data_IF_449432343081
#
_entry.id   IF_449432343081
#
_cell.length_a   1.000
_cell.length_b   1.000
_cell.length_c   1.000
_cell.angle_alpha   90.00
_cell.angle_beta   90.00
_cell.angle_gamma   90.00
#
_symmetry.space_group_name_H-M   'P 1'
#
loop_
_entity.id
_entity.type
_entity.pdbx_description
1 polymer ?
#
# COMPACT_ATOMS: atom_id res chain seq x y z
N UNK A 1 73.73 -13.59 -8.86
CA UNK A 1 72.59 -14.22 -8.49
C UNK A 1 71.60 -13.04 -7.66
N UNK A 2 71.77 -12.28 -6.85
CA UNK A 2 71.30 -11.45 -6.23
C UNK A 2 70.23 -9.92 -6.88
N UNK A 3 70.79 -9.42 -8.40
CA UNK A 3 70.05 -8.90 -8.71
C UNK A 3 68.79 -9.12 -9.27
N UNK A 4 68.69 -10.34 -10.27
CA UNK A 4 67.76 -11.04 -10.69
C UNK A 4 66.22 -10.90 -9.84
N UNK A 5 66.64 -12.16 -8.78
CA UNK A 5 65.25 -11.35 -7.54
C UNK A 5 65.33 -10.71 -6.86
N UNK A 6 66.08 -9.60 -6.26
CA UNK A 6 65.24 -8.15 -6.43
C UNK A 6 64.34 -7.76 -7.66
N UNK A 7 64.63 -7.80 -8.78
CA UNK A 7 63.82 -7.20 -9.35
C UNK A 7 62.29 -8.02 -10.04
N UNK A 8 62.82 -9.34 -9.38
CA UNK A 8 61.46 -10.09 -9.73
C UNK A 8 60.29 -9.41 -8.25
N UNK A 9 61.02 -9.50 -7.13
CA UNK A 9 60.33 -8.97 -6.13
C UNK A 9 59.44 -8.13 -5.98
N UNK A 10 60.53 -6.90 -6.72
CA UNK A 10 60.26 -5.29 -6.67
C UNK A 10 58.37 -5.76 -8.05
N UNK A 11 58.98 -6.45 -9.14
CA UNK A 11 57.71 -6.31 -10.28
C UNK A 11 56.69 -7.19 -9.37
N UNK A 12 56.55 -7.95 -8.68
CA UNK A 12 55.58 -8.55 -7.72
C UNK A 12 54.75 -7.65 -6.96
N UNK A 13 55.33 -6.57 -6.55
CA UNK A 13 55.23 -5.76 -5.41
C UNK A 13 54.34 -4.76 -6.26
N UNK A 14 54.99 -4.45 -6.94
CA UNK A 14 54.34 -3.48 -8.00
C UNK A 14 52.93 -3.99 -8.64
N UNK A 15 53.14 -5.27 -8.84
CA UNK A 15 51.58 -5.56 -9.31
C UNK A 15 50.99 -5.69 -8.80
N UNK A 16 51.17 -6.05 -7.69
CA UNK A 16 50.41 -6.05 -6.23
C UNK A 16 49.52 -5.10 -5.36
N UNK A 17 50.38 -3.94 -5.65
CA UNK A 17 49.74 -2.47 -5.29
C UNK A 17 48.95 -2.17 -6.58
N UNK A 18 49.53 -2.35 -8.20
CA UNK A 18 48.91 -2.17 -8.85
C UNK A 18 47.09 -2.74 -9.47
N UNK A 19 46.99 -3.62 -8.72
CA UNK A 19 45.89 -4.96 -8.42
C UNK A 19 44.80 -4.57 -7.24
N UNK A 20 45.96 -3.93 -6.22
CA UNK A 20 44.94 -3.69 -5.02
C UNK A 20 44.30 -2.13 -5.27
N UNK A 21 45.25 -1.01 -6.35
CA UNK A 21 44.76 0.20 -6.85
C UNK A 21 43.22 0.16 -7.43
N UNK A 22 43.47 -1.01 -8.36
CA UNK A 22 41.87 -1.43 -9.72
C UNK A 22 41.00 -1.89 -8.78
N UNK A 23 41.26 -2.31 -7.64
CA UNK A 23 39.93 -3.05 -6.76
C UNK A 23 39.77 -2.37 -6.10
N UNK A 24 40.39 -0.94 -5.52
CA UNK A 24 40.11 0.03 -4.73
C UNK A 24 39.28 0.95 -5.38
N UNK A 25 39.45 1.15 -6.57
CA UNK A 25 38.83 2.36 -7.79
C UNK A 25 37.38 1.60 -7.83
N UNK A 26 37.34 0.38 -8.52
CA UNK A 26 36.33 -0.14 -8.67
C UNK A 26 35.24 -0.37 -7.37
N UNK A 27 35.46 -0.69 -6.22
CA UNK A 27 34.67 -0.98 -5.43
C UNK A 27 34.79 0.20 -4.62
N UNK A 28 35.39 1.02 -4.46
CA UNK A 28 35.20 2.33 -3.36
C UNK A 28 33.57 2.82 -3.80
N UNK A 29 33.42 3.25 -5.15
CA UNK A 29 32.65 4.21 -6.12
C UNK A 29 31.28 3.01 -6.26
N UNK A 30 31.49 1.91 -6.28
CA UNK A 30 30.36 0.80 -6.08
C UNK A 30 29.41 0.85 -5.00
N UNK A 31 30.57 0.81 -3.39
CA UNK A 31 30.27 0.64 -2.36
C UNK A 31 29.39 2.71 -1.45
N UNK A 32 29.88 3.12 -2.52
CA UNK A 32 29.91 4.70 -2.15
C UNK A 32 28.15 4.74 -2.68
N UNK A 33 28.02 4.23 -4.34
CA UNK A 33 26.95 4.23 -4.70
C UNK A 33 25.94 3.57 -4.07
N UNK A 34 25.90 1.90 -3.85
CA UNK A 34 25.15 1.20 -2.81
C UNK A 34 24.88 1.66 -2.08
N UNK A 35 26.16 1.95 -0.86
CA UNK A 35 25.24 3.00 0.01
C UNK A 35 24.49 4.12 -0.05
N UNK A 36 25.03 4.81 -0.92
CA UNK A 36 23.59 5.82 -1.10
C UNK A 36 22.56 5.52 -1.53
N UNK A 37 22.61 4.91 -2.24
CA UNK A 37 20.97 3.85 -2.73
C UNK A 37 20.33 3.56 -1.45
N UNK A 38 20.91 2.45 -0.32
CA UNK A 38 20.60 1.79 0.49
C UNK A 38 20.02 2.99 1.55
N UNK A 39 20.53 4.29 1.52
CA UNK A 39 20.16 5.45 2.66
C UNK A 39 18.86 6.35 1.67
N UNK A 40 18.62 5.86 0.76
CA UNK A 40 18.10 7.62 0.10
C UNK A 40 16.43 6.94 -0.06
N UNK A 41 15.68 8.06 -0.29
CA UNK A 41 14.38 7.73 -0.49
C UNK A 41 13.78 7.57 -1.70
N UNK A 42 12.74 7.21 -2.15
CA UNK A 42 12.62 7.11 -3.33
C UNK A 42 12.43 8.53 -3.70
N UNK A 43 12.09 9.45 -5.06
CA UNK A 43 11.85 10.57 -5.37
C UNK A 43 10.60 10.60 -5.64
N UNK A 44 9.85 12.03 -4.77
CA UNK A 44 8.35 12.42 -5.54
C UNK A 44 8.38 13.58 -5.20
N UNK A 45 7.31 14.19 -5.84
CA UNK A 45 6.86 15.46 -5.72
C UNK A 45 6.26 15.98 -4.38
N UNK A 46 6.48 16.99 -4.21
CA UNK A 46 6.27 17.43 -2.74
C UNK A 46 4.79 18.17 -3.03
N UNK A 47 4.71 18.82 -4.21
CA UNK A 47 3.91 19.18 -4.12
C UNK A 47 3.15 19.44 -5.36
N UNK A 48 1.51 19.89 -5.89
CA UNK A 48 1.13 19.12 -7.47
C UNK A 48 0.03 18.11 -6.22
N UNK A 49 -1.21 18.45 -6.67
CA UNK A 49 -2.54 17.58 -6.61
C UNK A 49 -2.93 17.42 -7.98
N UNK A 50 -3.83 16.09 -8.63
CA UNK A 50 -4.16 16.62 -9.76
C UNK A 50 -5.67 16.83 -9.49
N UNK A 51 -6.11 17.56 -10.74
CA UNK A 51 -7.61 17.65 -10.50
C UNK A 51 -8.72 16.46 -9.85
N UNK A 52 -9.76 16.47 -9.53
CA UNK A 52 -10.68 15.53 -9.20
C UNK A 52 -11.24 15.27 -10.81
N UNK A 53 -11.71 14.01 -11.05
CA UNK A 53 -12.12 13.31 -12.10
C UNK A 53 -13.13 14.41 -12.57
N UNK A 54 -13.61 14.54 -14.08
CA UNK A 54 -14.40 15.10 -14.40
C UNK A 54 -15.85 14.28 -13.54
N UNK A 55 -16.00 12.78 -13.32
CA UNK A 55 -17.40 12.73 -13.03
C UNK A 55 -17.52 13.37 -11.34
N UNK A 56 -18.98 13.98 -11.72
CA UNK A 56 -19.25 14.63 -10.94
C UNK A 56 -19.97 13.66 -9.63
N UNK A 57 -20.24 12.35 -10.22
CA UNK A 57 -20.36 11.34 -9.10
C UNK A 57 -19.82 10.67 -8.74
N UNK A 58 -19.34 10.24 -6.93
CA UNK A 58 -18.89 9.76 -6.31
C UNK A 58 -18.88 8.04 -6.88
N UNK A 59 -18.12 7.29 -6.69
CA UNK A 59 -18.66 5.65 -6.69
C UNK A 59 -18.97 5.07 -5.66
N UNK A 60 -18.47 5.59 -4.85
CA UNK A 60 -18.79 5.41 -3.19
C UNK A 60 -18.81 6.73 -1.99
N UNK A 61 -19.84 6.40 -1.43
CA UNK A 61 -19.91 7.60 -0.69
C UNK A 61 -19.30 7.16 0.92
N UNK A 62 -18.09 5.65 1.20
CA UNK A 62 -17.38 5.71 2.09
C UNK A 62 -16.29 4.40 1.90
N UNK A 63 -15.54 4.45 2.45
CA UNK A 63 -14.53 3.22 2.42
C UNK A 63 -14.28 2.40 3.40
N UNK A 64 -14.05 1.60 3.36
CA UNK A 64 -13.87 0.50 4.69
C UNK A 64 -12.82 -0.43 4.15
N UNK A 65 -11.43 0.19 4.14
CA UNK A 65 -10.10 -0.59 4.04
C UNK A 65 -9.50 -1.35 5.31
N UNK A 66 -9.38 -2.25 4.69
CA UNK A 66 -8.65 -3.56 5.90
C UNK A 66 -7.43 -4.34 5.61
N UNK A 67 -6.72 -4.12 6.86
CA UNK A 67 -5.22 -4.51 6.24
C UNK A 67 -4.98 -5.80 6.96
N UNK A 68 -4.78 -7.38 6.85
CA UNK A 68 -4.52 -7.98 7.31
C UNK A 68 -2.71 -7.98 7.51
N UNK A 69 -2.37 -8.13 8.88
CA UNK A 69 -0.61 -7.94 8.92
C UNK A 69 -0.58 -9.78 8.63
N UNK A 70 0.59 -10.18 7.59
CA UNK A 70 0.81 -11.23 7.20
C UNK A 70 -0.42 -12.63 6.64
N UNK A 71 -1.40 -11.84 6.21
CA UNK A 71 -2.18 -12.76 5.53
C UNK A 71 -1.94 -13.37 4.24
N UNK A 72 -1.99 -14.87 4.64
CA UNK A 72 -1.26 -15.27 3.29
C UNK A 72 -2.54 -16.18 2.30
N UNK A 73 -2.24 -15.67 1.23
CA UNK A 73 -3.61 -15.11 0.22
C UNK A 73 -4.01 -16.97 -0.21
N UNK A 74 -3.22 -17.73 -0.17
CA UNK A 74 -3.89 -19.58 -0.42
C UNK A 74 -4.66 -19.99 0.91
N UNK A 75 -4.60 -19.19 2.11
CA UNK A 75 -5.20 -19.40 3.24
C UNK A 75 -6.00 -18.45 3.63
N UNK A 76 -6.17 -17.51 3.15
CA UNK A 76 -7.03 -16.84 3.26
C UNK A 76 -8.19 -17.15 1.85
N UNK A 77 -7.89 -17.39 0.85
CA UNK A 77 -8.67 -17.79 0.02
C UNK A 77 -9.50 -19.30 -0.24
N UNK A 78 -9.17 -19.73 0.80
CA UNK A 78 -9.28 -21.62 1.60
C UNK A 78 -10.59 -21.30 1.89
N UNK A 79 -11.73 -21.75 1.62
CA UNK A 79 -13.03 -21.58 2.28
C UNK A 79 -13.69 -22.56 3.19
N UNK A 80 -12.50 -23.39 3.59
CA UNK A 80 -12.32 -24.02 4.66
C UNK A 80 -11.64 -23.43 6.10
N UNK A 81 -11.01 -21.95 5.70
CA UNK A 81 -10.68 -21.21 6.79
C UNK A 81 -11.30 -19.81 6.97
N UNK A 82 -12.02 -19.40 5.69
CA UNK A 82 -12.69 -18.53 5.55
C UNK A 82 -13.73 -18.13 4.51
N UNK A 83 -15.11 -19.03 4.81
CA UNK A 83 -15.54 -19.01 3.91
C UNK A 83 -16.70 -18.23 3.86
N UNK A 84 -16.70 -17.14 4.46
CA UNK A 84 -17.84 -16.14 4.85
C UNK A 84 -17.50 -14.88 4.05
N UNK A 85 -16.66 -14.90 4.08
CA UNK A 85 -15.41 -13.61 3.32
C UNK A 85 -15.51 -14.07 1.75
N UNK A 86 -14.59 -15.66 1.49
CA UNK A 86 -14.66 -16.12 0.02
C UNK A 86 -16.34 -16.02 -0.42
N UNK A 87 -17.38 -16.29 0.19
CA UNK A 87 -18.72 -16.65 -0.36
C UNK A 87 -19.52 -15.20 -0.46
N UNK A 88 -18.84 -14.36 -0.03
CA UNK A 88 -19.34 -12.73 -0.18
C UNK A 88 -18.84 -12.25 -1.34
N UNK A 89 -17.45 -12.27 -1.45
CA UNK A 89 -16.56 -11.89 -2.51
C UNK A 89 -17.07 -12.30 -3.73
N UNK A 90 -17.38 -14.22 -3.95
CA UNK A 90 -17.85 -14.86 -4.73
C UNK A 90 -19.57 -15.10 -5.37
N UNK A 91 -19.74 -14.15 -4.78
CA UNK A 91 -21.48 -13.91 -4.76
C UNK A 91 -21.80 -12.40 -5.23
N UNK A 92 -20.73 -11.54 -4.78
CA UNK A 92 -21.17 -10.45 -4.64
C UNK A 92 -20.07 -9.13 -4.60
N UNK A 93 -18.83 -10.11 -5.22
CA UNK A 93 -17.87 -8.75 -5.38
C UNK A 93 -16.60 -9.18 -6.23
N UNK A 94 -15.58 -8.78 -6.29
CA UNK A 94 -14.31 -8.76 -6.85
C UNK A 94 -13.39 -9.54 -5.75
N UNK A 95 -12.51 -10.69 -6.54
CA UNK A 95 -11.39 -10.93 -5.79
C UNK A 95 -10.03 -10.23 -6.85
N UNK A 96 -9.12 -10.01 -6.18
CA UNK A 96 -7.94 -9.14 -7.09
C UNK A 96 -6.47 -9.70 -6.63
N UNK A 97 -6.35 -10.35 -7.76
CA UNK A 97 -4.79 -10.48 -7.05
C UNK A 97 -3.93 -9.78 -7.01
N UNK A 98 -3.06 -9.51 -5.84
CA UNK A 98 -2.13 -8.20 -5.77
C UNK A 98 -0.67 -8.93 -5.29
N UNK A 99 0.13 -8.15 -6.07
CA UNK A 99 1.45 -8.24 -5.73
C UNK A 99 2.24 -7.20 -5.00
N UNK A 100 2.95 -7.32 -3.61
CA UNK A 100 3.29 -6.55 -3.11
C UNK A 100 4.84 -6.32 -3.60
N UNK A 101 5.40 -5.01 -3.72
CA UNK A 101 7.18 -4.39 -3.49
C UNK A 101 7.66 -5.62 -2.98
N UNK A 102 8.96 -5.50 -3.86
CA UNK A 102 10.11 -6.17 -3.00
C UNK A 102 10.54 -6.43 -1.70
N UNK A 103 10.43 -5.57 -1.32
CA UNK A 103 10.67 -5.33 0.65
C UNK A 103 9.20 -5.74 0.95
N UNK A 104 8.98 -7.20 1.61
CA UNK A 104 8.10 -7.43 2.24
C UNK A 104 7.89 -7.39 4.04
N UNK A 105 8.36 -5.88 4.00
CA UNK A 105 8.44 -5.78 5.60
C UNK A 105 6.63 -4.81 5.72
N UNK A 106 6.05 -4.99 6.83
CA UNK A 106 4.52 -4.12 7.26
C UNK A 106 4.88 -2.82 6.62
N UNK A 107 5.67 -2.30 6.96
CA UNK A 107 6.18 -0.42 7.30
C UNK A 107 6.18 0.11 5.90
N UNK A 108 6.73 -0.88 4.69
CA UNK A 108 7.15 -0.87 3.44
C UNK A 108 6.12 -1.03 2.77
N UNK A 109 5.07 -2.29 2.95
CA UNK A 109 3.99 -2.31 2.10
C UNK A 109 2.65 -1.42 2.52
N UNK A 110 2.56 -1.36 3.96
CA UNK A 110 1.97 0.28 4.59
C UNK A 110 2.28 1.99 3.60
N UNK A 111 3.35 1.85 3.62
CA UNK A 111 3.90 3.16 2.81
C UNK A 111 3.35 3.00 1.43
N UNK A 112 3.65 2.02 0.63
CA UNK A 112 3.26 1.61 -0.69
C UNK A 112 2.02 1.81 -1.33
N UNK A 113 0.82 1.16 -0.04
CA UNK A 113 -0.62 0.68 0.07
C UNK A 113 -0.84 2.33 0.15
N UNK A 114 -0.49 3.11 1.32
CA UNK A 114 -0.65 4.49 1.42
C UNK A 114 -0.70 5.38 0.61
N UNK A 115 0.66 5.52 -0.11
CA UNK A 115 0.98 6.55 -0.49
C UNK A 115 1.30 6.24 -2.72
N UNK A 116 1.77 4.94 -2.84
CA UNK A 116 2.01 4.70 -4.14
C UNK A 116 3.01 4.95 -4.36
N UNK A 117 4.06 5.20 -3.33
CA UNK A 117 5.35 5.40 -3.77
C UNK A 117 6.09 4.08 -3.44
N UNK A 118 7.15 3.41 -4.97
CA UNK A 118 7.96 2.40 -4.32
C UNK A 118 8.96 2.55 -2.85
N UNK A 119 8.80 1.83 -2.29
CA UNK A 119 9.72 1.09 -0.87
C UNK A 119 11.32 1.27 -1.56
N UNK A 120 12.17 1.70 -0.85
CA UNK A 120 13.62 1.23 -0.89
C UNK A 120 14.23 1.38 0.56
N UNK A 121 15.25 0.05 0.08
CA UNK A 121 16.03 -0.26 1.32
C UNK A 121 15.99 0.49 3.33
N UNK A 122 16.03 1.54 2.68
CA UNK A 122 15.87 2.25 3.73
C UNK A 122 14.69 2.01 4.76
N UNK A 123 13.22 1.96 4.27
CA UNK A 123 11.91 1.86 4.65
C UNK A 123 12.07 0.18 5.12
N UNK A 124 12.26 -0.57 4.64
CA UNK A 124 12.77 -2.29 5.61
C UNK A 124 13.68 -2.01 6.27
N UNK A 125 14.78 -0.71 6.37
CA UNK A 125 15.47 -0.82 7.76
C UNK A 125 14.54 -0.23 8.95
N UNK A 126 13.58 0.53 8.51
CA UNK A 126 12.88 1.65 9.71
C UNK A 126 11.16 0.75 9.76
N UNK A 127 11.40 -0.56 9.35
CA UNK A 127 10.34 -1.42 9.32
C UNK A 127 9.14 -0.80 10.80
N UNK A 128 9.90 -0.99 11.79
CA UNK A 128 8.52 -0.33 13.24
C UNK A 128 8.36 1.29 12.93
N UNK A 129 9.09 1.97 12.33
CA UNK A 129 8.53 3.68 12.52
C UNK A 129 8.85 4.12 10.80
N UNK A 130 7.56 3.78 10.53
CA UNK A 130 7.41 4.22 8.83
C UNK A 130 7.52 6.10 9.04
N UNK A 131 8.26 6.45 7.76
CA UNK A 131 8.59 7.79 7.42
C UNK A 131 7.52 8.12 6.60
N UNK A 132 6.15 9.38 6.84
CA UNK A 132 5.49 9.45 5.81
C UNK A 132 6.27 10.69 4.57
N UNK A 133 6.59 10.65 3.20
CA UNK A 133 7.55 10.83 2.08
C UNK A 133 6.73 12.66 1.97
N UNK A 134 6.10 13.24 2.90
CA UNK A 134 5.62 14.64 2.70
C UNK A 134 4.85 14.77 1.42
N UNK A 135 4.16 13.95 0.42
CA UNK A 135 3.62 14.43 -0.59
C UNK A 135 2.48 13.93 -0.04
N UNK A 136 1.19 14.62 -1.08
CA UNK A 136 -0.02 14.78 -0.95
C UNK A 136 -0.21 12.81 -1.40
N UNK A 137 -1.15 12.43 -0.62
CA UNK A 137 -1.77 11.03 -1.06
C UNK A 137 -3.55 11.26 -1.04
N UNK A 138 -3.96 10.26 -0.93
CA UNK A 138 -5.48 9.68 -1.12
C UNK A 138 -6.07 10.00 0.06
N UNK A 139 -5.20 9.56 1.06
CA UNK A 139 -5.71 9.58 2.14
C UNK A 139 -5.91 10.87 3.02
N UNK A 140 -4.75 11.12 2.96
CA UNK A 140 -4.21 12.82 3.41
C UNK A 140 -5.77 13.71 2.54
N UNK A 141 -5.73 13.60 1.57
CA UNK A 141 -6.70 14.21 0.32
C UNK A 141 -8.13 13.81 1.27
N UNK A 142 -8.21 12.72 2.08
CA UNK A 142 -9.63 12.79 2.24
C UNK A 142 -10.09 12.78 3.91
N UNK A 143 -9.09 13.33 4.39
CA UNK A 143 -9.18 14.37 5.65
C UNK A 143 -8.89 15.70 5.78
N UNK A 144 -8.50 16.53 4.12
CA UNK A 144 -8.26 17.72 4.01
C UNK A 144 -8.91 18.41 2.85
N UNK A 145 -9.15 17.38 2.09
CA UNK A 145 -9.90 18.23 0.62
C UNK A 145 -11.26 18.46 0.83
N UNK A 146 -11.94 19.89 0.36
CA UNK A 146 -12.51 20.49 0.23
C UNK A 146 -13.36 21.16 -1.10
N UNK A 147 -13.85 19.61 -1.43
CA UNK A 147 -14.45 20.53 -3.34
C UNK A 147 -15.15 21.40 -3.48
N UNK A 148 -16.24 21.74 -2.33
CA UNK A 148 -17.62 22.63 -2.78
C UNK A 148 -17.34 23.83 -1.78
N UNK A 149 -15.58 24.36 -1.56
CA UNK A 149 -15.50 25.47 -0.93
C UNK A 149 -16.00 25.75 0.54
N UNK A 150 -16.61 24.81 1.28
CA UNK A 150 -17.64 25.85 2.37
C UNK A 150 -16.32 26.00 3.69
N UNK A 151 -15.35 25.16 3.42
CA UNK A 151 -14.82 25.16 4.69
C UNK A 151 -14.16 23.90 5.24
N UNK A 152 -15.30 22.81 4.97
CA UNK A 152 -15.24 21.80 6.10
C UNK A 152 -14.81 20.84 4.68
N UNK A 153 -13.98 19.96 5.48
CA UNK A 153 -13.48 18.45 4.27
C UNK A 153 -14.61 17.68 4.14
N UNK A 154 -14.48 17.00 2.87
CA UNK A 154 -15.45 16.39 2.23
C UNK A 154 -15.97 15.13 2.79
N UNK A 155 -15.11 14.51 3.49
CA UNK A 155 -14.61 13.06 3.77
C UNK A 155 -14.00 13.18 5.25
N UNK A 156 -13.97 12.53 6.22
CA UNK A 156 -13.36 12.19 7.50
C UNK A 156 -12.85 11.06 7.52
N UNK A 157 -11.37 10.79 7.52
CA UNK A 157 -10.43 9.46 7.82
C UNK A 157 -10.23 9.74 9.10
N UNK A 158 -10.10 8.27 9.89
CA UNK A 158 -10.01 7.32 10.84
C UNK A 158 -9.18 6.29 10.86
N UNK A 159 -8.00 5.78 11.24
CA UNK A 159 -7.37 4.79 11.59
C UNK A 159 -7.76 3.68 12.78
N UNK A 160 -7.67 2.63 12.85
CA UNK A 160 -7.94 1.52 13.45
C UNK A 160 -6.93 0.39 13.91
N UNK A 161 -6.04 0.43 14.77
CA UNK A 161 -5.57 -0.85 14.93
C UNK A 161 -4.37 -0.89 15.38
N UNK A 162 -3.45 -1.74 14.23
CA UNK A 162 -1.83 -1.51 14.64
C UNK A 162 -1.17 -0.09 14.42
N UNK A 163 -0.35 0.17 15.15
CA UNK A 163 0.07 1.21 15.20
C UNK A 163 0.99 2.10 13.81
N UNK A 164 1.57 1.11 12.62
CA UNK A 164 2.47 1.68 11.50
C UNK A 164 1.25 2.37 10.47
N UNK A 165 0.28 2.17 10.29
CA UNK A 165 -0.56 3.39 9.50
C UNK A 165 -0.72 4.97 10.51
N UNK A 166 -1.02 4.66 11.37
CA UNK A 166 -0.83 5.74 12.69
C UNK A 166 0.42 6.64 12.91
N UNK A 167 1.28 6.34 12.70
CA UNK A 167 2.69 6.30 12.76
C UNK A 167 2.93 7.03 11.16
N UNK A 168 2.57 6.35 10.25
CA UNK A 168 2.93 7.14 9.05
C UNK A 168 2.20 8.39 8.98
N UNK A 169 1.11 9.08 9.43
CA UNK A 169 0.31 9.96 9.34
C UNK A 169 0.36 10.75 11.22
N UNK A 170 1.69 10.52 11.40
CA UNK A 170 1.47 10.95 12.98
C UNK A 170 1.86 12.64 13.06
N UNK A 171 2.29 13.08 12.25
CA UNK A 171 2.40 14.70 11.69
C UNK A 171 0.74 15.50 11.38
N UNK A 172 -0.18 14.36 11.23
CA UNK A 172 -1.61 15.06 10.82
C UNK A 172 -2.23 14.49 11.70
N UNK A 173 -2.85 16.17 12.54
CA UNK A 173 -3.97 16.48 13.11
C UNK A 173 -5.17 16.27 13.11
N UNK A 174 -5.52 15.96 11.82
CA UNK A 174 -7.22 15.94 11.18
C UNK A 174 -7.35 14.27 11.14
N UNK A 175 -6.51 13.25 11.59
CA UNK A 175 -6.48 12.14 11.33
C UNK A 175 -7.37 11.78 12.25
N UNK A 176 -7.95 11.13 13.15
CA UNK A 176 -8.29 10.51 14.18
C UNK A 176 -7.66 8.90 14.16
N UNK A 177 -7.05 8.25 15.08
CA UNK A 177 -5.90 7.09 15.65
C UNK A 177 -6.49 6.38 16.62
N UNK A 178 -6.98 5.29 16.70
CA UNK A 178 -7.27 4.27 17.64
C UNK A 178 -6.41 3.41 17.80
N UNK A 179 -5.40 3.30 17.96
CA UNK A 179 -3.94 2.61 18.20
C UNK A 179 -4.29 0.93 19.40
N UNK A 180 -4.77 0.13 18.94
CA UNK A 180 -4.66 -0.99 19.21
C UNK A 180 -3.72 -2.13 19.29
N UNK A 181 -1.96 -2.04 20.10
CA UNK A 181 -1.11 -3.12 19.60
C UNK A 181 -0.74 -3.42 21.11
N UNK A 182 -1.00 -5.10 21.32
CA UNK A 182 -0.54 -5.90 22.66
C UNK A 182 0.84 -6.10 22.31
N UNK A 183 1.47 -5.86 21.25
CA UNK A 183 2.92 -7.22 21.03
C UNK A 183 2.46 -8.15 20.72
N UNK A 184 3.41 -9.11 20.26
CA UNK A 184 3.68 -10.37 19.94
C UNK A 184 2.98 -11.53 21.19
N UNK A 185 3.33 -10.61 22.36
CA UNK A 185 2.29 -11.82 23.67
C UNK A 185 1.08 -11.79 23.82
N UNK A 186 0.19 -11.30 23.13
CA UNK A 186 -1.30 -11.46 22.93
C UNK A 186 -1.60 -11.16 21.44
N UNK A 187 -2.15 -12.13 20.62
CA UNK A 187 -2.24 -12.40 19.35
C UNK A 187 -4.04 -11.84 19.28
N UNK A 188 -4.93 -11.91 20.13
CA UNK A 188 -5.92 -11.51 19.98
C UNK A 188 -6.52 -10.04 20.33
N UNK A 189 -5.71 -9.86 21.43
CA UNK A 189 -6.50 -8.32 22.28
C UNK A 189 -6.74 -7.40 21.33
N UNK A 190 -5.53 -7.18 20.60
CA UNK A 190 -5.38 -6.10 19.92
C UNK A 190 -6.57 -5.52 18.55
N UNK A 191 -6.66 -7.38 18.12
CA UNK A 191 -7.71 -7.01 17.17
C UNK A 191 -8.91 -7.41 17.49
N UNK A 192 -9.21 -8.13 19.00
CA UNK A 192 -10.32 -7.86 19.41
C UNK A 192 -11.28 -5.89 19.60
N UNK A 193 -10.09 -5.68 20.25
CA UNK A 193 -10.01 -3.92 20.54
C UNK A 193 -10.07 -3.09 19.79
N UNK A 194 -9.85 -3.88 18.28
CA UNK A 194 -10.10 -3.07 17.05
C UNK A 194 -11.42 -3.44 15.99
N UNK A 195 -11.82 -4.79 16.95
CA UNK A 195 -13.53 -5.26 16.12
C UNK A 195 -14.58 -4.49 16.69
N UNK A 196 -14.05 -4.22 18.42
CA UNK A 196 -14.97 -3.54 19.40
C UNK A 196 -15.04 -2.16 18.75
N UNK A 197 -13.69 -1.03 18.58
CA UNK A 197 -14.24 0.00 17.89
C UNK A 197 -14.77 -0.09 16.93
N UNK A 198 -14.60 -0.87 15.18
CA UNK A 198 -15.47 -0.80 14.66
C UNK A 198 -17.04 -0.96 14.79
N UNK A 199 -17.45 -1.81 15.47
CA UNK A 199 -18.85 -2.37 15.86
C UNK A 199 -19.27 -0.77 16.76
N UNK A 200 -18.25 -0.22 17.19
CA UNK A 200 -19.16 1.05 18.13
C UNK A 200 -19.17 2.13 17.00
N UNK A 201 -18.16 2.80 16.03
CA UNK A 201 -18.09 3.71 15.38
C UNK A 201 -19.86 3.12 13.88
N UNK A 202 -20.07 2.19 14.01
CA UNK A 202 -20.86 1.75 13.00
C UNK A 202 -22.01 1.60 13.58
N UNK A 203 -22.36 1.55 15.24
CA UNK A 203 -23.09 1.52 15.97
C UNK A 203 -23.55 2.94 16.11
N UNK A 204 -22.85 4.20 15.93
CA UNK A 204 -23.53 5.49 15.68
C UNK A 204 -22.56 5.93 16.79
N UNK A 205 -21.73 6.03 17.66
CA UNK A 205 -20.58 6.44 18.22
C UNK A 205 -19.46 6.92 17.52
N UNK A 206 -19.07 8.37 17.81
CA UNK A 206 -18.41 9.16 17.19
C UNK A 206 -16.90 8.76 17.94
N UNK A 207 -15.98 8.75 17.53
CA UNK A 207 -14.87 8.26 17.30
C UNK A 207 -13.92 9.09 18.08
N UNK A 208 -13.07 8.90 19.30
CA UNK A 208 -12.13 9.58 19.84
C UNK A 208 -10.89 9.25 19.80
N UNK A 209 -9.64 9.72 19.24
CA UNK A 209 -8.27 9.69 18.90
C UNK A 209 -8.18 9.30 20.49
N UNK A 210 -6.84 7.98 20.61
CA UNK A 210 -6.29 7.90 22.40
C UNK A 210 -4.59 7.91 21.75
N UNK A 211 -4.77 8.58 20.71
CA UNK A 211 -3.01 8.92 20.28
C UNK A 211 -2.90 10.50 20.62
N UNK A 212 -4.17 11.48 20.23
CA UNK A 212 -4.13 12.58 19.89
C UNK A 212 -5.21 13.25 21.07
N UNK A 213 -5.15 14.14 21.60
CA UNK A 213 -5.91 14.43 22.87
C UNK A 213 -6.88 15.24 22.24
N UNK A 214 -7.20 16.10 20.90
CA UNK A 214 -7.61 17.36 20.62
C UNK A 214 -8.22 16.76 19.05
N UNK A 215 -8.47 15.73 18.94
CA UNK A 215 -8.68 15.34 17.61
C UNK A 215 -10.03 14.78 18.07
N UNK A 216 -11.32 15.27 17.36
CA UNK A 216 -13.06 15.15 17.68
C UNK A 216 -13.43 15.30 16.16
N UNK A 217 -13.74 13.86 15.98
CA UNK A 217 -15.24 14.26 14.82
C UNK A 217 -16.65 14.75 14.91
N UNK A 218 -17.29 15.23 14.33
CA UNK A 218 -18.04 16.30 14.12
C UNK A 218 -19.21 14.86 13.53
N UNK A 219 -18.88 14.40 12.84
CA UNK A 219 -19.81 12.80 12.58
C UNK A 219 -19.04 11.94 12.40
N UNK A 220 -19.62 10.39 11.89
CA UNK A 220 -18.42 9.20 11.89
C UNK A 220 -17.98 9.16 10.62
N UNK A 221 -16.70 8.70 10.25
CA UNK A 221 -15.54 9.06 9.45
C UNK A 221 -16.49 8.47 8.84
N UNK A 222 -15.85 8.21 7.12
CA UNK A 222 -16.89 7.74 6.28
C UNK A 222 -15.38 7.27 5.29
N UNK A 223 -14.19 7.21 5.56
CA UNK A 223 -13.10 6.62 5.29
C UNK A 223 -12.28 6.11 6.21
N UNK A 224 -12.55 5.05 6.08
CA UNK A 224 -11.70 3.83 7.52
C UNK A 224 -10.50 3.30 7.39
N UNK A 225 -9.73 3.08 7.63
CA UNK A 225 -8.16 2.00 7.64
C UNK A 225 -8.33 0.96 8.92
N UNK A 226 -8.69 -0.28 8.69
CA UNK A 226 -8.47 -1.31 9.95
C UNK A 226 -6.96 -1.98 9.40
N UNK A 227 -6.13 -1.80 10.56
CA UNK A 227 -4.69 -2.95 10.21
C UNK A 227 -4.68 -3.85 11.91
N UNK A 228 -5.26 -4.98 11.42
CA UNK A 228 -4.89 -6.03 12.27
C UNK A 228 -4.03 -7.10 12.32
N UNK A 229 -3.00 -6.69 13.22
CA UNK A 229 -1.54 -7.46 13.31
C UNK A 229 -1.64 -8.62 13.97
N UNK A 230 -2.97 -9.03 14.54
CA UNK A 230 -2.60 -10.28 15.39
C UNK A 230 -2.35 -11.74 14.16
N UNK A 231 -3.04 -12.04 13.32
CA UNK A 231 -2.63 -12.98 12.03
C UNK A 231 -1.21 -12.88 11.99
N UNK A 232 -0.10 -12.09 12.08
CA UNK A 232 1.16 -11.72 11.72
C UNK A 232 1.58 -12.45 12.88
N UNK A 233 1.78 -11.77 14.22
CA UNK A 233 1.74 -12.15 15.44
C UNK A 233 1.76 -13.97 15.74
N UNK A 234 0.28 -14.45 14.70
CA UNK A 234 0.33 -15.80 15.36
C UNK A 234 1.28 -16.61 14.50
N UNK A 235 1.35 -16.14 13.03
CA UNK A 235 2.45 -16.94 12.27
C UNK A 235 3.73 -16.86 13.08
N UNK A 236 4.43 -15.91 13.32
CA UNK A 236 5.54 -15.33 13.39
C UNK A 236 5.91 -16.44 15.02
N UNK A 237 4.62 -17.02 15.51
CA UNK A 237 4.76 -17.58 16.37
C UNK A 237 4.85 -19.30 16.40
N UNK A 238 3.88 -19.38 15.53
CA UNK A 238 3.46 -20.92 15.66
C UNK A 238 3.86 -21.20 14.29
N UNK A 239 3.93 -20.55 13.07
CA UNK A 239 3.83 -20.42 11.28
C UNK A 239 2.85 -20.82 10.77
N UNK A 240 2.55 -21.27 9.71
CA UNK A 240 0.97 -20.55 9.18
C UNK A 240 0.77 -22.56 8.51
N UNK A 241 1.44 -22.82 7.95
CA UNK A 241 1.07 -24.44 7.54
C UNK A 241 1.38 -25.30 8.63
N UNK A 242 0.00 -26.19 8.75
CA UNK A 242 -0.25 -27.25 9.96
C UNK A 242 -0.82 -26.49 11.35
N UNK A 243 -0.29 -25.40 11.14
CA UNK A 243 -0.59 -24.27 12.24
C UNK A 243 -1.95 -24.57 12.39
N UNK A 244 -2.53 -25.58 14.18
CA UNK A 244 -4.18 -25.05 14.38
C UNK A 244 -4.34 -23.68 15.01
N UNK A 245 -2.92 -22.98 15.35
CA UNK A 245 -3.37 -21.73 15.95
C UNK A 245 -3.73 -20.70 15.13
N UNK A 246 -3.08 -20.85 13.51
CA UNK A 246 -3.29 -19.55 12.64
C UNK A 246 -3.97 -19.73 11.55
N UNK A 247 -4.94 -21.50 11.82
CA UNK A 247 -6.25 -21.79 11.26
C UNK A 247 -6.91 -20.98 12.26
N UNK A 248 -7.03 -21.79 13.78
CA UNK A 248 -8.04 -20.88 14.32
C UNK A 248 -8.35 -19.00 14.15
N UNK A 249 -7.15 -18.68 13.97
CA UNK A 249 -7.05 -16.96 13.87
C UNK A 249 -7.81 -16.59 12.86
N UNK A 250 -7.66 -17.74 11.23
CA UNK A 250 -8.21 -16.94 10.30
C UNK A 250 -9.96 -17.11 10.54
N UNK A 251 -10.14 -18.82 11.08
CA UNK A 251 -11.73 -18.73 11.26
C UNK A 251 -12.10 -17.48 12.13
N UNK A 252 -11.55 -17.01 13.04
CA UNK A 252 -12.14 -16.18 14.51
C UNK A 252 -12.20 -15.03 13.61
N UNK A 253 -11.27 -14.77 12.33
CA UNK A 253 -11.17 -13.21 12.08
C UNK A 253 -12.40 -13.85 10.60
N UNK A 254 -12.79 -14.50 10.24
CA UNK A 254 -13.52 -14.67 9.20
C UNK A 254 -15.13 -14.48 9.86
N UNK A 255 -15.50 -14.74 11.10
CA UNK A 255 -16.72 -14.61 12.33
C UNK A 255 -16.68 -12.85 12.79
N UNK A 256 -15.54 -12.61 12.60
CA UNK A 256 -15.58 -11.16 13.33
C UNK A 256 -15.77 -10.08 11.93
N UNK A 257 -15.29 -10.55 10.49
CA UNK A 257 -15.63 -9.58 9.51
C UNK A 257 -17.21 -9.67 9.04
N UNK A 258 -17.72 -10.79 9.12
CA UNK A 258 -19.18 -11.01 9.35
C UNK A 258 -19.99 -10.27 9.89
N UNK A 259 -19.69 -10.11 11.10
CA UNK A 259 -20.40 -8.80 11.77
C UNK A 259 -20.29 -7.35 11.67
N UNK A 260 -18.53 -7.26 11.13
CA UNK A 260 -18.74 -5.50 10.99
C UNK A 260 -19.29 -5.82 9.86
N UNK A 261 -18.98 -6.47 8.69
CA UNK A 261 -19.55 -5.94 7.78
C UNK A 261 -21.39 -6.19 7.13
N UNK A 262 -21.86 -6.48 8.37
CA UNK A 262 -23.25 -6.42 8.30
C UNK A 262 -23.78 -5.20 8.83
N UNK A 263 -22.75 -4.18 8.99
CA UNK A 263 -23.23 -2.95 9.78
C UNK A 263 -23.03 -1.73 8.84
N UNK A 264 -21.76 -2.28 7.83
CA UNK A 264 -21.01 -1.54 6.67
C UNK A 264 -22.32 -1.09 5.78
N UNK A 265 -22.59 0.41 5.82
CA UNK A 265 -23.69 1.10 4.49
C UNK A 265 -23.81 0.51 3.38
N UNK A 266 -25.19 -0.09 2.79
CA UNK A 266 -24.77 -0.50 1.52
C UNK A 266 -24.01 0.34 0.74
N UNK A 267 -23.70 1.60 0.61
CA UNK A 267 -23.04 3.03 -0.50
C UNK A 267 -21.96 2.80 0.12
N UNK A 268 -21.20 2.41 0.70
CA UNK A 268 -19.72 2.04 1.05
C UNK A 268 -19.36 0.89 0.30
N UNK A 269 -17.96 1.19 -0.09
CA UNK A 269 -16.86 -0.06 -0.77
C UNK A 269 -16.45 -0.51 0.46
N UNK A 270 -15.73 -1.49 0.77
CA UNK A 270 -15.25 -2.84 1.34
C UNK A 270 -13.99 -3.05 0.60
N UNK A 271 -12.71 -2.70 1.05
CA UNK A 271 -11.44 -3.22 0.28
C UNK A 271 -11.11 -3.91 1.66
N UNK A 272 -10.56 -5.29 1.27
CA UNK A 272 -10.08 -6.12 2.71
C UNK A 272 -8.71 -6.85 2.03
N UNK A 273 -7.32 -6.38 2.28
CA UNK A 273 -6.47 -7.19 2.12
C UNK A 273 -5.30 -7.52 2.80
N UNK A 274 -4.23 -8.02 2.26
CA UNK A 274 -3.13 -8.21 3.32
C UNK A 274 -1.80 -7.43 2.75
N UNK A 275 -0.96 -7.07 4.05
CA UNK A 275 -0.02 -6.19 3.28
C UNK A 275 1.19 -6.78 3.03
N UNK A 276 1.25 -8.23 3.09
CA UNK A 276 2.02 -9.35 2.64
C UNK A 276 2.11 -10.91 3.38
N UNK A 277 1.91 -11.81 2.56
CA UNK A 277 1.85 -12.91 2.90
C UNK A 277 3.29 -13.61 3.77
N UNK A 278 3.21 -14.73 4.46
CA UNK A 278 4.63 -15.44 5.30
C UNK A 278 4.60 -16.69 5.00
N UNK A 279 5.93 -17.58 5.49
CA UNK A 279 6.18 -18.53 4.76
C UNK A 279 5.71 -19.35 5.76
N UNK A 280 6.03 -20.94 5.40
CA UNK A 280 5.08 -21.85 6.43
C UNK A 280 5.81 -21.89 8.07
N UNK A 281 7.54 -20.93 8.04
CA UNK A 281 7.59 -20.82 9.35
C UNK A 281 7.23 -19.90 10.15
N UNK A 282 6.84 -18.93 9.38
CA UNK A 282 6.02 -17.63 9.75
C UNK A 282 6.82 -16.59 10.04
N UNK A 283 7.34 -16.22 8.61
CA UNK A 283 8.95 -15.54 8.12
C UNK A 283 8.02 -14.40 6.94
N UNK A 284 8.47 -13.06 6.86
CA UNK A 284 8.68 -12.55 5.56
C UNK A 284 9.83 -11.57 4.98
N UNK A 285 9.69 -10.54 4.54
CA UNK A 285 10.96 -10.02 4.05
C UNK A 285 11.80 -10.53 3.46
N UNK A 286 11.03 -11.45 2.85
CA UNK A 286 11.89 -12.22 1.09
C UNK A 286 11.25 -12.16 -0.07
N UNK A 287 11.67 -12.18 -1.06
CA UNK A 287 10.69 -12.56 -2.39
C UNK A 287 10.20 -13.66 -2.85
N UNK A 288 10.12 -14.23 -1.80
CA UNK A 288 9.06 -15.72 -1.91
C UNK A 288 7.87 -15.25 -2.42
N UNK A 289 7.23 -15.70 -3.86
CA UNK A 289 6.00 -16.11 -3.75
C UNK A 289 4.66 -16.03 -2.78
N UNK A 290 5.17 -16.90 -1.91
CA UNK A 290 4.21 -17.13 -0.64
C UNK A 290 4.01 -15.57 -0.13
N UNK A 291 5.07 -15.15 0.28
CA UNK A 291 5.40 -13.58 0.96
C UNK A 291 4.12 -12.64 0.00
N UNK A 292 4.90 -12.42 -1.16
CA UNK A 292 4.88 -10.96 -2.13
C UNK A 292 3.48 -11.10 -2.72
N UNK A 293 2.85 -12.58 -3.28
CA UNK A 293 1.11 -12.66 -3.66
C UNK A 293 0.13 -12.84 -2.79
N UNK A 294 -0.54 -11.54 -2.25
CA UNK A 294 -1.49 -11.50 -1.72
C UNK A 294 -3.12 -11.55 -2.29
N UNK A 295 -3.64 -11.45 -1.80
CA UNK A 295 -5.26 -11.11 -2.40
C UNK A 295 -5.85 -9.57 -1.66
N UNK A 296 -6.53 -9.22 -2.53
CA UNK A 296 -7.54 -8.11 -2.30
C UNK A 296 -9.27 -8.55 -2.61
N UNK A 297 -9.88 -8.51 -1.36
CA UNK A 297 -11.46 -8.66 -1.68
C UNK A 297 -12.00 -7.62 -1.49
N UNK A 298 -13.11 -7.26 -2.93
CA UNK A 298 -13.73 -6.17 -2.86
C UNK A 298 -15.24 -6.13 -3.08
N UNK A 299 -15.99 -4.97 -2.59
CA UNK A 299 -17.22 -5.39 -2.69
C UNK A 299 -17.93 -4.12 -2.51
N UNK A 300 -18.92 -3.70 -3.14
CA UNK A 300 -19.28 -2.60 -2.64
C UNK A 300 -20.12 -1.54 -3.99
N UNK A 301 -20.81 -0.97 -3.70
CA UNK A 301 -21.34 0.08 -5.28
C UNK A 301 -20.36 0.09 -6.54
N UNK A 302 -20.54 -0.24 -7.60
CA UNK A 302 -19.82 -0.14 -8.91
C UNK A 302 -18.35 -0.99 -9.01
N UNK A 303 -18.68 -2.17 -8.01
CA UNK A 303 -17.76 -2.94 -8.20
C UNK A 303 -18.39 -4.46 -8.50
N UNK A 304 -17.85 -5.19 -9.35
CA UNK A 304 -18.18 -6.12 -10.18
C UNK A 304 -18.38 -7.18 -9.76
N UNK A 305 -19.49 -7.81 -9.77
CA UNK A 305 -19.66 -9.25 -8.87
C UNK A 305 -19.58 -10.15 -9.46
N UNK A 306 -18.74 -11.37 -8.92
CA UNK A 306 -18.56 -12.51 -8.84
C UNK A 306 -17.62 -12.63 -10.32
N UNK A 307 -16.55 -12.12 -10.02
CA UNK A 307 -15.13 -11.46 -10.82
C UNK A 307 -13.98 -11.42 -10.40
N UNK A 308 -13.17 -11.89 -11.18
CA UNK A 308 -11.53 -11.59 -10.59
C UNK A 308 -10.87 -11.08 -11.49
N UNK A 309 -9.83 -10.43 -10.92
CA UNK A 309 -9.17 -9.23 -11.70
C UNK A 309 -7.66 -9.79 -11.68
N UNK A 310 -6.84 -9.72 -12.90
CA UNK A 310 -5.42 -10.37 -12.79
C UNK A 310 -4.41 -9.33 -11.96
N UNK A 311 -3.30 -10.21 -11.79
CA UNK A 311 -2.49 -8.69 -10.90
C UNK A 311 -2.63 -7.63 -10.67
N UNK A 312 -2.85 -6.98 -9.80
CA UNK A 312 -2.14 -5.44 -9.67
C UNK A 312 -0.90 -5.39 -9.04
N UNK A 313 -0.21 -4.24 -9.22
CA UNK A 313 0.88 -3.58 -7.83
C UNK A 313 0.16 -3.67 -6.57
N UNK A 314 0.71 -3.71 -5.59
CA UNK A 314 0.25 -3.33 -4.10
C UNK A 314 0.32 -1.67 -4.31
N UNK A 315 0.62 -1.10 -4.69
CA UNK A 315 0.65 0.50 -5.12
C UNK A 315 -0.40 0.85 -5.76
N UNK A 316 -1.16 0.03 -6.55
CA UNK A 316 -2.30 0.34 -7.03
C UNK A 316 -3.82 0.59 -5.78
N UNK A 317 -3.49 0.03 -4.88
CA UNK A 317 -4.31 0.45 -4.03
C UNK A 317 -3.84 1.51 -3.08
N UNK A 318 -2.87 2.27 -3.33
CA UNK A 318 -3.18 3.81 -3.13
C UNK A 318 -4.15 4.80 -3.87
N UNK A 319 -4.69 4.49 -4.66
CA UNK A 319 -5.17 4.89 -6.17
C UNK A 319 -7.15 4.82 -5.18
N UNK A 320 -7.21 3.97 -4.58
CA UNK A 320 -8.31 3.75 -4.09
C UNK A 320 -8.97 4.89 -3.49
N UNK A 321 -9.00 5.97 -2.92
CA UNK A 321 -9.87 7.01 -1.64
C UNK A 321 -10.19 7.86 -3.35
N UNK A 322 -8.96 8.28 -4.08
CA UNK A 322 -9.21 9.28 -5.41
C UNK A 322 -10.24 8.43 -5.74
N UNK A 323 -10.09 7.10 -6.74
CA UNK A 323 -11.26 6.78 -7.52
C UNK A 323 -12.38 6.50 -7.02
N UNK A 324 -12.73 6.11 -5.48
CA UNK A 324 -13.69 6.06 -4.77
C UNK A 324 -14.43 6.75 -4.55
N UNK A 325 -13.92 8.34 -4.15
CA UNK A 325 -14.73 9.02 -3.35
C UNK A 325 -14.62 10.40 -3.80
N UNK A 326 -13.79 10.65 -5.53
CA UNK A 326 -13.56 12.19 -6.02
C UNK A 326 -12.89 12.62 -5.86
N UNK A 327 -11.83 12.35 -5.50
CA UNK A 327 -10.55 13.08 -4.72
C UNK A 327 -9.78 13.35 -5.63
N UNK A 328 -9.26 14.18 -5.43
CA UNK A 328 -7.58 14.20 -6.15
C UNK A 328 -6.64 13.39 -6.22
N UNK A 329 -6.32 13.18 -7.66
CA UNK A 329 -5.21 12.07 -7.49
C UNK A 329 -3.68 12.64 -7.86
N UNK A 330 -2.69 12.07 -6.38
CA UNK A 330 -1.36 13.12 -7.01
C UNK A 330 -0.80 12.59 -7.32
N UNK A 331 -0.30 13.08 -8.14
CA UNK A 331 0.77 12.40 -8.96
C UNK A 331 2.18 12.36 -8.72
N UNK A 332 2.57 12.15 -7.64
CA UNK A 332 3.09 11.64 -6.71
C UNK A 332 3.35 10.01 -6.90
N UNK A 333 2.05 9.48 -7.20
CA UNK A 333 1.70 7.99 -7.01
C UNK A 333 2.14 7.43 -8.36
N UNK A 334 2.47 6.48 -8.11
CA UNK A 334 3.32 5.38 -8.92
C UNK A 334 1.89 4.23 -9.22
N UNK A 335 0.85 4.10 -8.80
CA UNK A 335 -0.44 3.44 -8.60
C UNK A 335 -1.32 3.68 -9.77
N UNK A 336 -1.57 2.71 -10.11
CA UNK A 336 -2.67 3.02 -11.59
C UNK A 336 -3.92 2.42 -11.01
N UNK A 337 -5.81 2.92 -11.38
CA UNK A 337 -6.82 2.92 -11.52
C UNK A 337 -7.38 1.56 -11.44
N UNK A 338 -7.54 0.20 -10.48
CA UNK A 338 -8.04 -0.96 -11.27
C UNK A 338 -9.01 -1.02 -11.57
N UNK A 339 -9.37 -0.86 -12.77
CA UNK A 339 -10.61 0.02 -13.49
C UNK A 339 -10.88 -1.27 -13.95
N UNK A 340 -10.60 -2.67 -14.26
CA UNK A 340 -11.34 -3.74 -14.39
C UNK A 340 -11.69 -4.88 -13.37
N UNK A 341 -11.98 -4.25 -11.90
CA UNK A 341 -12.64 -4.57 -10.91
C UNK A 341 -14.25 -3.71 -10.91
N UNK A 342 -14.06 -2.45 -11.49
CA UNK A 342 -15.39 -1.75 -11.77
C UNK A 342 -16.34 -2.23 -12.49
N UNK A 343 -17.62 -2.24 -12.52
CA UNK A 343 -18.78 -2.15 -12.87
C UNK A 343 -19.53 -0.53 -13.78
N UNK A 344 -18.53 -0.29 -14.17
CA UNK A 344 -18.55 1.16 -15.19
C UNK A 344 -18.51 1.00 -16.63
N UNK A 345 -19.24 2.11 -17.39
CA UNK A 345 -19.30 1.94 -18.56
C UNK A 345 -17.76 2.20 -19.19
N UNK A 346 -17.42 1.87 -20.53
CA UNK A 346 -16.12 1.92 -21.41
C UNK A 346 -16.01 3.45 -20.95
N UNK A 347 -16.90 4.17 -21.61
CA UNK A 347 -16.61 5.73 -21.82
C UNK A 347 -16.07 6.46 -20.52
N UNK A 348 -16.42 6.21 -18.97
CA UNK A 348 -15.80 6.12 -17.63
C UNK A 348 -14.74 5.58 -17.75
N UNK A 349 -14.64 3.92 -17.61
CA UNK A 349 -13.18 3.87 -17.63
C UNK A 349 -11.93 4.51 -18.53
N UNK A 350 -12.18 5.22 -19.40
CA UNK A 350 -11.71 6.21 -20.85
C UNK A 350 -11.25 6.79 -20.23
N UNK A 351 -12.00 8.03 -19.52
CA UNK A 351 -11.98 9.00 -18.83
C UNK A 351 -11.13 9.01 -17.35
N UNK A 352 -11.49 7.95 -16.68
CA UNK A 352 -10.43 7.46 -14.97
C UNK A 352 -9.18 7.16 -15.70
N UNK A 353 -8.85 6.22 -16.38
CA UNK A 353 -7.33 5.79 -17.32
C UNK A 353 -6.76 7.32 -18.19
N UNK A 354 -7.18 7.95 -18.72
CA UNK A 354 -6.96 9.37 -19.48
C UNK A 354 -6.25 10.31 -18.16
N UNK A 355 -7.22 10.26 -16.87
CA UNK A 355 -6.70 11.21 -15.56
C UNK A 355 -5.81 10.34 -14.91
N UNK A 356 -5.84 9.32 -14.52
CA UNK A 356 -4.65 8.30 -14.16
C UNK A 356 -3.04 8.87 -14.79
N UNK A 357 -3.47 8.25 -16.17
CA UNK A 357 -2.51 9.04 -16.93
C UNK A 357 -1.79 10.40 -17.02
N UNK A 358 -2.49 11.05 -16.79
CA UNK A 358 -2.28 12.75 -16.90
C UNK A 358 -1.70 12.62 -15.76
N UNK A 359 -1.54 12.32 -14.25
CA UNK A 359 -0.79 12.05 -13.03
C UNK A 359 0.61 11.72 -13.31
N UNK A 360 0.56 10.30 -14.46
CA UNK A 360 1.99 9.98 -14.33
C UNK A 360 2.65 10.42 -15.46
N UNK A 361 2.42 10.96 -16.63
CA UNK A 361 2.66 12.27 -17.04
C UNK A 361 3.50 13.57 -16.22
N UNK A 362 2.81 13.86 -15.73
CA UNK A 362 3.02 15.14 -14.58
C UNK A 362 4.00 14.68 -13.98
N UNK A 363 4.56 13.96 -12.90
CA UNK A 363 5.11 12.73 -12.48
C UNK A 363 6.20 12.34 -13.40
N UNK A 364 6.21 11.94 -14.46
CA UNK A 364 7.62 11.75 -15.20
C UNK A 364 8.36 13.60 -15.24
N UNK A 365 7.71 14.43 -15.99
CA UNK A 365 7.98 15.57 -16.02
C UNK A 365 8.87 15.86 -15.01
N UNK A 366 7.79 15.76 -13.79
CA UNK A 366 8.66 16.10 -12.27
C UNK A 366 10.32 15.54 -12.35
N UNK A 367 9.72 14.55 -12.38
CA UNK A 367 11.43 13.57 -12.43
C UNK A 367 12.30 14.04 -13.24
N UNK A 368 12.26 14.25 -14.33
CA UNK A 368 13.18 15.25 -15.90
C UNK A 368 13.89 16.05 -15.32
N UNK A 369 13.04 17.11 -14.85
CA UNK A 369 13.31 18.58 -14.22
C UNK A 369 14.00 18.73 -13.09
N UNK A 370 13.73 17.18 -12.25
CA UNK A 370 14.79 17.77 -10.79
C UNK A 370 15.94 16.46 -11.06
N UNK A 371 16.35 16.37 -12.32
CA UNK A 371 17.40 15.62 -12.90
C UNK A 371 17.41 13.92 -12.41
N UNK A 372 16.15 13.56 -12.16
CA UNK A 372 16.30 12.05 -11.71
C UNK A 372 15.85 11.13 -12.95
N UNK A 373 16.88 10.73 -13.69
CA UNK A 373 16.70 9.97 -14.88
C UNK A 373 16.29 8.44 -14.42
N UNK A 374 14.78 8.98 -14.73
CA UNK A 374 13.69 8.07 -14.98
C UNK A 374 13.63 7.49 -16.75
N UNK A 375 14.12 6.47 -17.08
CA UNK A 375 14.15 5.88 -18.27
C UNK A 375 14.51 7.28 -19.42
N UNK A 376 15.01 7.20 -20.38
CA UNK A 376 15.25 8.40 -21.36
C UNK A 376 14.24 7.62 -22.09
N UNK A 377 13.44 8.52 -22.56
CA UNK A 377 13.00 8.29 -23.95
C UNK A 377 10.71 8.05 -23.11
N UNK A 378 10.83 7.96 -22.09
CA UNK A 378 9.47 7.83 -21.33
C UNK A 378 8.48 8.85 -21.57
N UNK A 379 9.03 10.25 -21.57
CA UNK A 379 8.22 11.69 -21.72
C UNK A 379 7.93 11.85 -23.34
N UNK A 380 9.08 11.39 -23.87
CA UNK A 380 8.95 11.76 -25.21
C UNK A 380 8.20 10.39 -26.13
N UNK A 381 7.93 9.28 -25.33
CA UNK A 381 7.13 8.31 -26.14
C UNK A 381 5.63 8.60 -25.79
N UNK A 382 5.76 9.10 -24.28
CA UNK A 382 4.17 9.54 -23.36
C UNK A 382 3.36 10.49 -24.77
N UNK A 383 4.17 11.11 -25.11
CA UNK A 383 3.54 12.41 -25.88
C UNK A 383 3.18 11.83 -27.51
N UNK A 384 3.75 10.77 -27.24
CA UNK A 384 3.47 10.29 -28.98
C UNK A 384 1.85 9.13 -28.66
N UNK A 385 2.02 8.40 -27.37
CA UNK A 385 1.19 8.16 -26.86
C UNK A 385 -0.45 8.84 -26.93
N UNK A 386 -0.79 10.07 -26.45
CA UNK A 386 -1.65 11.21 -27.22
C UNK A 386 -1.86 10.93 -28.00
N UNK A 387 -1.65 10.46 -29.23
CA UNK A 387 -1.60 10.62 -30.82
C UNK A 387 -2.34 9.42 -30.85
N UNK A 388 -2.45 8.29 -30.05
CA UNK A 388 -2.70 7.09 -30.62
C UNK A 388 -3.96 6.73 -29.83
N UNK A 389 -5.36 6.79 -30.87
CA UNK A 389 -6.21 6.20 -30.63
C UNK A 389 -6.89 4.89 -29.38
N UNK A 390 -7.75 5.10 -28.91
CA UNK A 390 -8.16 3.94 -27.96
C UNK A 390 -8.04 2.60 -28.46
N UNK A 391 -8.94 2.63 -29.79
CA UNK A 391 -8.20 1.15 -30.60
C UNK A 391 -6.82 0.47 -30.65
N UNK A 392 -5.53 1.35 -30.56
CA UNK A 392 -4.30 0.57 -30.86
C UNK A 392 -4.32 0.43 -29.67
N UNK A 393 -4.19 0.71 -28.13
CA UNK A 393 -3.95 0.61 -26.68
C UNK A 393 -4.42 -0.78 -26.47
N UNK A 394 -5.21 -1.88 -26.93
CA UNK A 394 -5.30 -2.93 -26.71
C UNK A 394 -6.59 -3.05 -25.59
N UNK A 395 -7.20 -2.01 -25.65
CA UNK A 395 -8.50 -1.85 -25.03
C UNK A 395 -9.56 -2.50 -24.88
#
# INVERSE_FOLDING_TARGET
MGSAEGSKLAINKMLIFQVIGIIALLSIPSLLYTGSYIISEAPAPKEGIEQAPSSEERLSEGLLFIVLDGGRKDMMRDSNFMPNLNSMVDENGTFIDVLTGPLTMTASCVKEMATGIPSRPKEGLSNFHPEHPGTPDGWTLASSYDGDGDGIADNEFAIVGDYVWGDLYADNDEINFMKHRHGHSDYMKGDIESFETLNSWFDGEIPKSNTKEDVTFERLPNVIVAHLSGLDSTGHRYGTTDSPEYEEKLRWLDEKFTEVFAKVPENWTVVLTADHGLTESGQHGSSDAVIREVGAWAWGPHIKKSHTVEQIDQRDLATLPSLLLSLPLPHATHGKFPLDALDISDEEKQELNQWNWNATVMRNQWMEDNGHNYVEGLSSEVIEWEKISPEKMGL
#
